data_IF_347355897131
#
_entry.id   IF_347355897131
#
_cell.length_a   1.000
_cell.length_b   1.000
_cell.length_c   1.000
_cell.angle_alpha   90.00
_cell.angle_beta   90.00
_cell.angle_gamma   90.00
#
_symmetry.space_group_name_H-M   'P 1'
#
loop_
_entity.id
_entity.type
_entity.pdbx_description
1 polymer ?
#
# COMPACT_ATOMS: atom_id res chain seq x y z
N UNK A 1 35.46 -12.54 -27.94
CA UNK A 1 34.66 -12.92 -27.07
C UNK A 1 34.18 -12.70 -25.37
N UNK A 2 35.15 -11.92 -25.37
CA UNK A 2 35.14 -11.53 -23.55
C UNK A 2 34.06 -9.90 -23.51
N UNK A 3 34.25 -9.27 -24.61
CA UNK A 3 32.98 -8.08 -24.32
C UNK A 3 31.78 -8.42 -24.63
N UNK A 4 30.95 -9.77 -25.19
CA UNK A 4 29.82 -10.69 -25.42
C UNK A 4 29.47 -11.20 -23.99
N UNK A 5 30.58 -11.29 -22.82
CA UNK A 5 30.29 -12.04 -21.19
C UNK A 5 30.26 -10.41 -20.94
N UNK A 6 30.05 -9.45 -20.79
CA UNK A 6 30.05 -8.39 -20.12
C UNK A 6 28.88 -7.97 -20.24
N UNK A 7 27.93 -7.83 -21.54
CA UNK A 7 26.65 -7.51 -21.80
C UNK A 7 25.66 -8.42 -21.23
N UNK A 8 25.74 -9.81 -20.99
CA UNK A 8 25.34 -10.90 -20.63
C UNK A 8 24.93 -10.35 -19.08
N UNK A 9 25.82 -10.77 -18.27
CA UNK A 9 25.89 -9.87 -16.15
C UNK A 9 25.47 -8.78 -16.65
N UNK A 10 25.48 -7.51 -17.56
CA UNK A 10 24.40 -6.25 -17.39
C UNK A 10 23.11 -6.80 -17.78
N UNK A 11 22.79 -7.35 -18.33
CA UNK A 11 21.19 -7.59 -18.45
C UNK A 11 20.36 -8.67 -17.54
N UNK A 12 21.41 -9.21 -16.57
CA UNK A 12 21.21 -10.41 -15.55
C UNK A 12 20.60 -9.08 -14.22
N UNK A 13 21.29 -8.16 -14.01
CA UNK A 13 21.18 -7.36 -13.11
C UNK A 13 19.80 -6.21 -13.22
N UNK A 14 19.09 -6.28 -14.02
CA UNK A 14 17.83 -5.32 -14.05
C UNK A 14 16.59 -5.90 -13.64
N UNK A 15 16.46 -7.41 -12.96
CA UNK A 15 15.44 -8.10 -12.58
C UNK A 15 15.75 -7.92 -10.85
N UNK A 16 16.16 -6.98 -10.46
CA UNK A 16 16.05 -6.90 -9.17
C UNK A 16 14.98 -5.40 -8.59
N UNK A 17 14.61 -5.14 -9.16
CA UNK A 17 13.28 -3.97 -9.24
C UNK A 17 12.10 -4.46 -8.45
N UNK A 18 11.77 -4.90 -7.43
CA UNK A 18 10.06 -5.61 -7.31
C UNK A 18 9.78 -5.40 -5.88
N UNK A 19 9.94 -4.26 -5.00
CA UNK A 19 9.27 -4.55 -4.24
C UNK A 19 7.58 -4.33 -4.03
N UNK A 20 6.98 -4.03 -5.27
CA UNK A 20 5.23 -4.07 -5.36
C UNK A 20 4.76 -5.38 -6.29
N UNK A 21 3.65 -5.78 -6.11
CA UNK A 21 3.17 -7.08 -6.81
C UNK A 21 2.86 -6.73 -8.04
N UNK A 22 3.53 -8.01 -9.08
CA UNK A 22 3.20 -7.62 -10.27
C UNK A 22 1.69 -8.36 -10.80
N UNK A 23 1.09 -9.04 -9.36
CA UNK A 23 -0.27 -9.82 -9.72
C UNK A 23 -1.23 -8.39 -9.35
N UNK A 24 -0.91 -7.73 -8.58
CA UNK A 24 -1.42 -6.42 -8.02
C UNK A 24 -1.80 -5.56 -9.04
N UNK A 25 -0.69 -5.22 -9.74
CA UNK A 25 -0.46 -4.15 -11.18
C UNK A 25 -1.44 -5.20 -12.29
N UNK A 26 -1.50 -6.14 -12.49
CA UNK A 26 -2.10 -7.31 -13.34
C UNK A 26 -3.56 -7.06 -13.13
N UNK A 27 -4.23 -7.21 -12.02
CA UNK A 27 -5.58 -7.79 -11.15
C UNK A 27 -5.90 -5.88 -11.37
N UNK A 28 -5.14 -5.06 -11.15
CA UNK A 28 -5.87 -2.80 -11.20
C UNK A 28 -6.18 -2.64 -12.67
N UNK A 29 -5.44 -3.88 -13.46
CA UNK A 29 -5.35 -3.64 -15.24
C UNK A 29 -6.62 -4.17 -15.90
N UNK A 30 -6.86 -5.45 -15.29
CA UNK A 30 -8.13 -6.46 -15.33
C UNK A 30 -9.35 -5.90 -15.17
N UNK A 31 -9.37 -5.55 -13.71
CA UNK A 31 -11.12 -5.00 -13.16
C UNK A 31 -11.00 -3.40 -12.65
N UNK A 32 -10.77 -2.64 -13.31
CA UNK A 32 -10.34 -1.40 -13.29
C UNK A 32 -11.53 -0.86 -11.79
N UNK A 33 -10.28 -0.38 -10.89
CA UNK A 33 -10.43 -0.14 -9.95
C UNK A 33 -11.53 1.70 -10.12
N UNK A 34 -12.22 1.79 -8.96
CA UNK A 34 -13.38 2.72 -9.06
C UNK A 34 -12.44 4.04 -8.54
N UNK A 35 -11.24 3.94 -7.74
CA UNK A 35 -10.76 4.76 -7.33
C UNK A 35 -9.32 4.35 -7.42
N UNK A 36 -8.08 5.07 -7.85
CA UNK A 36 -6.53 4.96 -8.02
C UNK A 36 -5.82 5.86 -7.56
N UNK A 37 -4.99 5.74 -6.59
CA UNK A 37 -4.14 6.59 -6.08
C UNK A 37 -2.21 6.03 -5.81
N UNK A 38 -1.51 7.29 -6.09
CA UNK A 38 0.26 6.85 -6.22
C UNK A 38 0.29 8.04 -5.23
N UNK A 39 0.99 7.53 -3.75
CA UNK A 39 1.43 8.44 -2.87
C UNK A 39 3.02 7.85 -2.84
N UNK A 40 3.63 8.67 -3.70
CA UNK A 40 5.18 8.55 -3.45
C UNK A 40 5.81 9.12 -2.34
N UNK A 41 6.74 9.02 -1.77
CA UNK A 41 7.56 8.96 -0.38
C UNK A 41 7.52 10.76 -0.29
N UNK A 42 7.57 11.20 -1.84
CA UNK A 42 7.71 12.84 -1.49
C UNK A 42 6.42 13.61 -1.05
N UNK A 43 5.25 12.95 -1.83
CA UNK A 43 3.91 13.49 -1.45
C UNK A 43 3.36 12.96 -0.29
N UNK A 44 3.86 11.97 0.44
CA UNK A 44 3.50 11.34 1.75
C UNK A 44 4.32 11.76 2.71
N UNK A 45 5.41 12.64 2.58
CA UNK A 45 6.14 13.55 3.68
C UNK A 45 5.26 14.97 3.65
N UNK A 46 5.29 15.40 2.31
CA UNK A 46 4.10 16.60 1.95
C UNK A 46 2.78 16.57 2.90
N UNK A 47 2.11 15.62 2.88
CA UNK A 47 1.10 15.29 3.34
C UNK A 47 1.29 15.05 5.05
N UNK A 48 2.69 14.63 5.26
CA UNK A 48 2.34 14.39 7.34
C UNK A 48 2.95 15.89 7.44
N UNK A 49 3.60 16.95 6.97
CA UNK A 49 3.88 18.18 7.16
C UNK A 49 3.12 19.20 7.12
N UNK A 50 2.16 19.06 5.79
CA UNK A 50 0.86 19.43 6.27
C UNK A 50 -0.15 19.51 7.68
N UNK A 51 -0.28 18.15 8.14
CA UNK A 51 -1.18 17.76 9.11
C UNK A 51 -0.35 17.98 10.08
N UNK A 52 1.24 18.12 10.28
CA UNK A 52 1.80 18.91 11.65
C UNK A 52 1.75 20.33 11.63
N UNK A 53 1.80 20.74 10.75
CA UNK A 53 1.06 22.48 10.32
C UNK A 53 0.12 22.45 10.98
N UNK A 54 -1.07 21.48 10.41
CA UNK A 54 -2.26 22.00 11.36
C UNK A 54 -2.76 22.01 12.53
N UNK A 55 -2.05 20.65 13.16
CA UNK A 55 -1.73 20.26 14.43
C UNK A 55 -1.42 21.50 15.11
N UNK A 56 -0.25 22.07 14.51
CA UNK A 56 0.17 23.23 15.74
C UNK A 56 -0.42 24.12 15.40
N UNK A 57 -1.52 24.63 14.71
CA UNK A 57 -2.34 25.87 14.67
C UNK A 57 -3.23 25.38 15.25
N UNK A 58 -4.14 24.51 15.64
CA UNK A 58 -5.34 24.35 16.23
C UNK A 58 -5.32 23.51 17.43
N UNK A 59 -3.77 23.90 18.24
CA UNK A 59 -3.18 23.17 19.91
C UNK A 59 -4.36 23.30 20.61
N UNK A 60 -5.39 22.02 21.22
CA UNK A 60 -5.59 21.65 22.19
C UNK A 60 -6.65 20.48 22.38
N UNK A 61 -7.00 20.00 20.96
CA UNK A 61 -7.77 18.99 21.32
C UNK A 61 -7.27 17.50 20.24
N UNK A 62 -5.87 18.05 19.78
CA UNK A 62 -5.08 16.60 18.72
C UNK A 62 -3.87 15.75 19.27
N UNK A 63 -4.50 15.37 20.39
CA UNK A 63 -2.50 14.86 21.42
C UNK A 63 -2.74 14.16 21.21
N UNK A 64 -3.47 13.72 20.14
CA UNK A 64 -3.45 11.61 19.64
C UNK A 64 -3.12 11.31 18.63
N UNK A 65 -2.76 12.25 17.68
CA UNK A 65 -2.55 11.99 16.75
C UNK A 65 -1.14 10.69 16.22
N UNK A 66 -1.56 9.72 15.37
CA UNK A 66 0.13 8.62 15.50
C UNK A 66 0.91 9.77 14.84
N UNK A 67 2.58 9.61 15.12
CA UNK A 67 3.60 9.86 14.28
C UNK A 67 3.85 10.08 13.16
N UNK A 68 2.78 10.17 11.86
CA UNK A 68 2.68 9.77 10.83
C UNK A 68 3.82 9.72 9.99
N UNK A 69 5.00 10.70 10.16
CA UNK A 69 6.35 10.69 9.74
C UNK A 69 7.39 9.33 10.08
N UNK A 70 7.31 8.58 11.49
CA UNK A 70 7.46 7.74 11.63
C UNK A 70 6.89 6.17 10.65
N UNK A 71 5.63 6.50 10.78
CA UNK A 71 4.75 5.50 9.74
C UNK A 71 5.30 5.44 8.06
N UNK A 72 5.69 6.77 8.05
CA UNK A 72 6.10 6.55 6.26
C UNK A 72 7.69 6.51 5.92
N UNK A 73 8.29 6.38 7.09
CA UNK A 73 9.49 6.49 6.76
C UNK A 73 10.03 4.97 6.53
N UNK A 74 10.72 4.38 5.63
CA UNK A 74 11.28 3.36 4.91
C UNK A 74 10.35 2.90 4.03
N UNK A 75 8.90 3.64 3.32
CA UNK A 75 7.96 3.54 2.24
C UNK A 75 8.59 4.41 1.15
N UNK A 76 8.71 3.73 0.19
CA UNK A 76 8.95 4.26 -1.10
C UNK A 76 7.85 4.74 -1.90
N UNK A 77 6.66 4.01 -1.91
CA UNK A 77 5.95 4.41 -2.89
C UNK A 77 4.46 3.62 -2.16
N UNK A 78 3.20 4.04 -2.45
CA UNK A 78 2.08 3.28 -1.97
C UNK A 78 1.11 3.11 -2.81
N UNK A 79 0.33 2.87 -3.64
CA UNK A 79 -0.51 2.51 -4.73
C UNK A 79 -1.51 2.07 -3.18
N UNK A 80 -2.82 2.59 -3.95
CA UNK A 80 -4.03 2.61 -3.44
C UNK A 80 -5.21 2.39 -4.64
N UNK A 81 -5.67 1.39 -4.01
CA UNK A 81 -6.69 0.75 -4.97
C UNK A 81 -7.86 0.67 -4.31
N UNK A 82 -9.24 0.99 -4.77
CA UNK A 82 -10.46 0.59 -4.30
C UNK A 82 -11.26 0.67 -5.34
N UNK A 83 -12.24 -1.04 -5.20
CA UNK A 83 -13.46 -1.64 -6.06
C UNK A 83 -14.71 -1.67 -5.10
N UNK A 84 -15.45 -0.49 -5.92
CA UNK A 84 -16.72 -0.46 -5.12
C UNK A 84 -17.91 0.07 -6.30
N UNK A 85 -18.96 -0.34 -5.73
CA UNK A 85 -20.37 -0.37 -6.67
C UNK A 85 -20.39 -0.99 -7.57
N UNK A 86 -21.18 -0.83 -8.55
CA UNK A 86 -21.52 -2.14 -9.89
C UNK A 86 -20.69 -3.17 -10.39
N UNK A 87 -19.46 -2.78 -10.52
CA UNK A 87 -18.10 -3.54 -11.05
C UNK A 87 -17.03 -4.07 -9.68
N UNK A 88 -18.09 -4.57 -8.79
CA UNK A 88 -16.92 -5.12 -7.21
C UNK A 88 -16.44 -6.17 -8.38
N UNK A 89 -15.40 -6.90 -8.41
CA UNK A 89 -15.37 -8.17 -8.87
C UNK A 89 -15.30 -9.13 -7.61
N UNK A 90 -15.91 -10.29 -8.37
CA UNK A 90 -16.43 -11.67 -7.49
C UNK A 90 -15.32 -11.91 -6.36
N UNK A 91 -15.92 -12.52 -5.21
CA UNK A 91 -14.80 -12.84 -3.78
C UNK A 91 -14.02 -13.92 -4.47
N UNK A 92 -14.23 -14.82 -5.32
CA UNK A 92 -12.86 -15.74 -6.08
C UNK A 92 -12.30 -15.11 -6.50
N UNK A 93 -12.22 -14.22 -7.19
CA UNK A 93 -10.86 -12.99 -8.05
C UNK A 93 -10.07 -12.38 -6.99
N UNK A 94 -10.40 -11.91 -5.56
CA UNK A 94 -9.57 -11.81 -4.74
C UNK A 94 -8.72 -13.19 -4.20
N UNK A 95 -9.71 -14.11 -4.23
CA UNK A 95 -8.61 -15.07 -3.31
C UNK A 95 -8.00 -15.72 -4.35
N UNK A 96 -8.07 -15.90 -5.83
CA UNK A 96 -6.49 -15.63 -7.06
C UNK A 96 -6.03 -14.95 -7.06
N UNK A 97 -6.52 -13.21 -6.64
CA UNK A 97 -5.68 -12.85 -6.73
C UNK A 97 -4.15 -12.70 -4.99
N UNK A 98 -4.99 -13.12 -4.42
CA UNK A 98 -3.83 -13.77 -2.94
C UNK A 98 -2.75 -15.27 -3.41
N UNK A 99 -3.33 -15.81 -4.32
CA UNK A 99 -2.53 -17.07 -4.43
C UNK A 99 -1.43 -16.64 -5.34
N UNK A 100 -1.95 -15.62 -6.45
CA UNK A 100 -0.85 -14.67 -7.27
C UNK A 100 0.10 -14.15 -6.49
N UNK A 101 -0.45 -13.17 -5.20
CA UNK A 101 0.73 -12.76 -4.88
C UNK A 101 1.62 -13.50 -3.84
N UNK A 102 0.84 -14.88 -3.57
CA UNK A 102 1.81 -15.89 -2.46
C UNK A 102 2.90 -16.49 -3.75
N UNK A 103 2.18 -16.35 -4.86
CA UNK A 103 3.62 -17.07 -5.83
C UNK A 103 4.44 -16.35 -6.42
N UNK A 104 4.22 -14.70 -6.11
CA UNK A 104 5.28 -14.04 -5.95
C UNK A 104 6.36 -13.72 -4.47
N UNK A 105 6.06 -14.64 -3.91
CA UNK A 105 7.08 -14.89 -2.70
C UNK A 105 6.74 -13.92 -1.59
N UNK A 106 5.37 -13.64 -1.70
CA UNK A 106 4.36 -12.54 -0.37
C UNK A 106 4.25 -13.84 0.71
N UNK A 107 4.17 -13.36 2.33
CA UNK A 107 3.75 -15.13 2.97
C UNK A 107 2.53 -13.69 4.03
N UNK A 108 1.91 -14.47 4.42
CA UNK A 108 0.60 -13.57 5.09
C UNK A 108 1.46 -13.80 6.54
N UNK A 109 1.36 -12.06 7.23
CA UNK A 109 1.58 -11.68 8.08
C UNK A 109 0.56 -11.87 8.94
N UNK A 110 -0.01 -11.36 8.83
CA UNK A 110 -1.37 -11.13 10.03
C UNK A 110 -2.74 -11.11 9.22
N UNK A 111 -3.38 -11.20 9.55
CA UNK A 111 -5.60 -11.11 9.59
C UNK A 111 -5.87 -10.44 10.56
N UNK A 112 -6.48 -9.42 10.64
CA UNK A 112 -7.57 -8.63 11.64
C UNK A 112 -8.75 -8.01 11.18
N UNK A 113 -9.92 -8.01 12.14
CA UNK A 113 -10.86 -7.45 11.83
C UNK A 113 -10.98 -6.33 12.63
N UNK A 114 -10.95 -4.86 11.94
CA UNK A 114 -11.36 -3.76 12.11
C UNK A 114 -12.47 -2.82 11.70
N UNK A 115 -13.03 -2.33 12.73
CA UNK A 115 -14.18 -1.62 12.55
C UNK A 115 -15.38 -2.51 11.28
N UNK A 116 -15.53 -3.45 12.00
CA UNK A 116 -16.32 -4.72 10.67
C UNK A 116 -15.35 -5.15 9.31
N UNK A 117 -14.67 -4.58 8.91
CA UNK A 117 -13.53 -4.40 7.76
C UNK A 117 -12.52 -5.99 8.09
N UNK A 118 -12.83 -6.70 7.19
CA UNK A 118 -11.78 -8.03 7.45
C UNK A 118 -10.20 -7.28 6.67
N UNK A 119 -8.79 -7.13 6.99
CA UNK A 119 -7.88 -7.04 6.73
C UNK A 119 -6.55 -7.66 6.67
N UNK A 120 -6.28 -8.27 5.75
CA UNK A 120 -5.29 -9.60 5.54
C UNK A 120 -3.67 -8.54 4.72
N UNK A 121 -2.61 -8.80 5.42
CA UNK A 121 -1.59 -8.14 5.20
C UNK A 121 -0.93 -9.44 5.03
N UNK A 122 -0.09 -8.82 3.81
CA UNK A 122 0.76 -10.03 3.17
C UNK A 122 1.97 -9.23 3.00
N UNK A 123 3.25 -9.76 2.98
CA UNK A 123 4.59 -9.75 3.22
C UNK A 123 5.40 -10.27 2.61
N UNK A 124 6.46 -9.69 1.76
CA UNK A 124 7.63 -9.89 0.64
C UNK A 124 9.06 -9.34 1.78
N UNK A 125 9.72 -10.80 1.73
CA UNK A 125 11.17 -10.61 2.71
C UNK A 125 12.38 -10.52 1.28
N UNK A 126 13.27 -10.29 1.64
CA UNK A 126 14.43 -10.25 0.31
C UNK A 126 16.20 -10.14 1.72
N UNK A 127 16.03 -11.93 2.17
CA UNK A 127 17.07 -12.10 3.36
C UNK A 127 16.54 -11.82 4.36
N UNK A 128 16.58 -10.81 5.48
CA UNK A 128 16.19 -10.75 7.06
C UNK A 128 15.62 -9.15 6.41
N UNK A 129 14.92 -8.72 5.32
CA UNK A 129 14.51 -6.93 5.51
C UNK A 129 13.11 -7.77 4.19
N UNK A 130 12.29 -6.65 4.98
CA UNK A 130 11.01 -6.07 4.09
C UNK A 130 11.37 -5.72 2.95
N UNK A 131 10.93 -6.10 1.68
CA UNK A 131 10.78 -5.61 0.40
C UNK A 131 9.54 -4.82 0.36
N UNK A 132 8.52 -5.60 0.16
CA UNK A 132 7.18 -4.45 0.01
C UNK A 132 6.09 -5.50 1.08
N UNK A 133 4.87 -4.55 0.79
CA UNK A 133 3.72 -5.01 1.48
C UNK A 133 2.13 -5.22 0.77
N UNK A 134 1.26 -6.17 0.84
CA UNK A 134 0.23 -6.01 -0.02
C UNK A 134 -0.85 -6.00 1.32
N UNK A 135 -1.53 -5.11 1.35
CA UNK A 135 -3.02 -4.90 2.17
C UNK A 135 -4.08 -5.18 1.44
N UNK A 136 -4.84 -6.28 1.82
CA UNK A 136 -6.50 -6.31 1.34
C UNK A 136 -7.05 -5.67 2.73
N UNK A 137 -8.25 -4.86 2.44
CA UNK A 137 -9.21 -4.35 3.19
C UNK A 137 -10.55 -4.92 2.65
N UNK A 138 -11.14 -6.14 2.97
CA UNK A 138 -12.40 -6.28 2.76
C UNK A 138 -13.92 -5.34 3.26
N UNK A 139 -14.61 -4.80 2.57
CA UNK A 139 -15.90 -4.07 3.62
C UNK A 139 -17.51 -4.43 3.36
N UNK A 140 -17.89 -4.02 3.53
CA UNK A 140 -19.46 -4.38 3.34
C UNK A 140 -19.91 -3.74 1.87
N UNK A 141 -18.99 -2.58 1.69
CA UNK A 141 -19.01 -2.02 0.35
C UNK A 141 -18.34 -2.22 -0.95
N UNK A 142 -17.52 -3.07 -0.57
CA UNK A 142 -16.22 -3.89 -1.53
C UNK A 142 -15.25 -4.17 -0.68
N UNK A 143 -14.17 -3.75 -2.07
CA UNK A 143 -12.43 -4.50 -1.49
C UNK A 143 -11.60 -3.16 -2.00
N UNK A 144 -10.70 -2.85 -1.17
CA UNK A 144 -9.36 -1.60 -1.25
C UNK A 144 -8.34 -3.23 -1.14
N UNK A 145 -7.48 -2.65 -1.58
CA UNK A 145 -6.49 -2.96 -2.15
C UNK A 145 -4.50 -1.66 -1.92
N UNK A 146 -3.93 -1.99 -0.81
CA UNK A 146 -2.43 -1.13 -0.36
C UNK A 146 -1.41 -2.04 -0.85
N UNK A 147 -0.79 -2.12 -2.19
CA UNK A 147 0.65 -2.05 -2.65
C UNK A 147 1.43 -1.18 -2.25
N UNK A 148 2.87 -1.36 -1.04
CA UNK A 148 2.92 -0.99 -0.48
C UNK A 148 4.87 -1.36 -1.09
N UNK A 149 5.78 -0.29 -1.19
CA UNK A 149 6.95 -0.53 -1.44
C UNK A 149 7.73 0.25 -0.86
N UNK A 150 8.53 -0.99 -0.19
CA UNK A 150 9.74 -0.31 0.79
C UNK A 150 9.43 -1.15 2.31
N UNK A 151 9.92 -0.87 3.28
CA UNK A 151 9.83 -1.69 4.76
C UNK A 151 9.37 -0.53 5.92
N UNK A 152 7.57 -0.75 5.67
CA UNK A 152 6.90 0.38 7.05
C UNK A 152 7.48 -0.39 7.87
N UNK A 153 7.21 0.47 8.99
CA UNK A 153 7.24 -0.80 10.56
C UNK A 153 5.77 -1.74 10.74
N UNK A 154 5.77 -2.96 10.76
CA UNK A 154 4.57 -3.86 11.06
C UNK A 154 3.73 -3.55 11.67
N UNK A 155 4.12 -2.84 13.04
CA UNK A 155 2.95 -2.32 14.12
C UNK A 155 2.51 -1.39 13.06
N UNK A 156 2.77 -0.53 12.35
CA UNK A 156 1.86 0.82 11.90
C UNK A 156 1.39 0.26 10.45
N UNK A 157 1.51 -0.48 10.42
CA UNK A 157 0.63 -0.74 8.75
C UNK A 157 -1.05 -0.82 8.96
N UNK A 158 -1.53 -1.10 9.59
CA UNK A 158 -2.76 -0.54 10.56
C UNK A 158 -2.97 0.77 10.02
N UNK A 159 -2.69 1.35 10.61
CA UNK A 159 -2.33 2.58 11.36
C UNK A 159 -1.89 3.51 9.75
N UNK A 160 -1.02 2.84 8.68
CA UNK A 160 -1.36 3.33 7.59
C UNK A 160 -2.53 3.31 6.59
N UNK A 161 -2.87 2.07 6.79
CA UNK A 161 -3.98 1.36 5.96
C UNK A 161 -5.05 2.89 5.96
N UNK A 162 -5.24 3.07 7.26
CA UNK A 162 -6.44 3.88 7.62
C UNK A 162 -5.98 5.30 7.48
N UNK A 163 -4.73 5.43 7.19
CA UNK A 163 -4.63 7.12 6.78
C UNK A 163 -4.49 6.91 5.42
N UNK A 164 -4.36 6.39 4.75
CA UNK A 164 -3.88 5.90 2.83
C UNK A 164 -5.65 6.12 2.69
N UNK A 165 -6.65 5.46 3.14
CA UNK A 165 -8.14 5.31 3.60
C UNK A 165 -8.37 6.76 3.39
N UNK A 166 -8.07 7.68 4.56
CA UNK A 166 -8.60 8.62 4.82
C UNK A 166 -8.29 9.87 4.10
N UNK A 167 -7.38 9.63 3.58
CA UNK A 167 -6.93 10.73 2.41
C UNK A 167 -7.17 10.59 1.03
N UNK A 168 -7.83 9.06 0.47
CA UNK A 168 -8.12 9.05 -0.20
C UNK A 168 -9.69 8.59 -0.59
N UNK A 169 -10.39 9.16 0.53
CA UNK A 169 -11.94 9.50 0.33
C UNK A 169 -11.86 9.39 1.88
N UNK A 170 -12.08 10.44 2.61
CA UNK A 170 -13.05 10.90 3.20
C UNK A 170 -13.12 12.39 3.74
N UNK A 171 -11.76 13.39 4.25
CA UNK A 171 -11.28 14.47 4.54
C UNK A 171 -10.81 15.38 3.75
N UNK A 172 -10.35 15.23 2.27
CA UNK A 172 -9.85 16.16 1.55
C UNK A 172 -11.47 17.15 0.88
N UNK A 173 -12.57 16.91 1.07
CA UNK A 173 -13.68 17.12 0.45
C UNK A 173 -14.18 18.23 1.61
N UNK A 174 -14.19 18.12 2.71
CA UNK A 174 -14.79 18.61 3.94
C UNK A 174 -13.43 19.76 4.38
N UNK A 175 -12.69 19.48 4.43
CA UNK A 175 -11.19 20.33 4.68
C UNK A 175 -11.35 21.78 4.23
N UNK A 176 -11.99 21.79 2.46
CA UNK A 176 -11.73 22.97 1.70
C UNK A 176 -13.22 23.22 1.65
N UNK A 177 -14.06 23.39 1.97
CA UNK A 177 -15.16 24.31 2.49
C UNK A 177 -15.78 25.19 3.39
#
# INVERSE_FOLDING_TARGET
MKKLLVLVIFCSLAYSVNGQSRSVERFRKEHQPSLKMFFYKSTLKMYARLQMGLQQEFSSDLDEMPQISEMINGIEKIKFFNYEGSEIPESQLFTQLSEDIHAEGYEDLMTARVEGNDMTVMMKEKGDKPEGFVVFIQSSTGYSILDIEGYPDVNKILELSQFVGSAGGMSLVETFR
#
